data_IF_519535155310
#
_entry.id   IF_519535155310
#
_cell.length_a   1.000
_cell.length_b   1.000
_cell.length_c   1.000
_cell.angle_alpha   90.00
_cell.angle_beta   90.00
_cell.angle_gamma   90.00
#
_symmetry.space_group_name_H-M   'P 1'
#
loop_
_entity.id
_entity.type
_entity.pdbx_description
1 polymer ?
#
# COMPACT_ATOMS: atom_id res chain seq x y z
N UNK A 1 9.08 29.46 9.40
CA UNK A 1 8.35 28.81 7.94
C UNK A 1 7.24 27.38 8.16
N UNK A 2 5.98 28.29 7.52
CA UNK A 2 4.95 27.35 8.17
C UNK A 2 4.79 26.28 6.52
N UNK A 3 4.14 25.60 7.03
CA UNK A 3 3.77 24.36 5.46
C UNK A 3 2.69 24.07 5.45
N UNK A 4 1.98 24.27 4.58
CA UNK A 4 0.36 23.96 4.23
C UNK A 4 0.34 22.59 2.86
N UNK A 5 -0.16 22.13 3.28
CA UNK A 5 -0.62 20.77 2.82
C UNK A 5 -1.80 21.14 1.56
N UNK A 6 -1.58 20.64 0.43
CA UNK A 6 -2.49 21.01 -0.68
C UNK A 6 -3.53 20.05 -1.11
N UNK A 7 -3.32 18.63 -1.05
CA UNK A 7 -3.74 17.74 -1.23
C UNK A 7 -3.54 16.28 -0.79
N UNK A 8 -3.97 15.15 -0.48
CA UNK A 8 -3.99 13.76 -0.01
C UNK A 8 -3.72 13.09 -1.05
N UNK A 9 -2.56 11.93 -1.10
CA UNK A 9 -2.98 11.07 -2.36
C UNK A 9 -3.57 9.47 -2.14
N UNK A 10 -4.66 9.78 -0.95
CA UNK A 10 -5.46 8.37 -0.68
C UNK A 10 -6.29 8.60 -1.55
N UNK A 11 -7.41 7.33 -1.64
CA UNK A 11 -8.71 7.58 -2.37
C UNK A 11 -9.67 8.20 -1.76
N UNK A 12 -9.41 8.70 -0.32
CA UNK A 12 -10.52 9.10 0.39
C UNK A 12 -9.55 10.18 1.43
N UNK A 13 -10.12 11.22 1.99
CA UNK A 13 -9.84 12.20 2.78
C UNK A 13 -8.97 11.58 3.95
N UNK A 14 -8.09 11.63 4.61
CA UNK A 14 -7.91 11.09 6.05
C UNK A 14 -8.26 11.99 7.28
N UNK A 15 -8.13 11.13 8.30
CA UNK A 15 -8.68 12.07 9.78
C UNK A 15 -7.76 12.67 10.06
N UNK A 16 -8.18 13.26 11.37
CA UNK A 16 -7.50 14.32 11.91
C UNK A 16 -7.19 15.48 11.78
N UNK A 17 -6.11 16.17 11.51
CA UNK A 17 -5.61 17.58 11.39
C UNK A 17 -5.97 17.37 9.93
N UNK A 18 -5.69 16.52 8.80
CA UNK A 18 -6.04 16.52 7.39
C UNK A 18 -7.25 16.07 6.85
N UNK A 19 -8.22 16.04 7.74
CA UNK A 19 -9.45 15.98 7.56
C UNK A 19 -10.61 17.04 6.17
N UNK A 20 -9.77 18.29 6.79
CA UNK A 20 -9.93 19.04 5.37
C UNK A 20 -9.29 19.55 4.15
N UNK A 21 -8.61 18.56 4.45
CA UNK A 21 -7.26 18.74 3.18
C UNK A 21 -8.19 17.91 1.80
N UNK A 22 -8.20 18.23 0.49
CA UNK A 22 -9.00 17.56 -0.46
C UNK A 22 -7.81 16.15 -1.16
N UNK A 23 -8.62 15.52 -1.49
CA UNK A 23 -7.85 14.44 -2.47
C UNK A 23 -7.28 14.82 -3.66
N UNK A 24 -6.51 14.42 -4.33
CA UNK A 24 -6.08 14.40 -6.09
C UNK A 24 -7.60 14.42 -6.81
N UNK A 25 -8.09 13.14 -6.31
CA UNK A 25 -9.53 13.00 -6.90
C UNK A 25 -10.55 14.19 -7.09
N UNK A 26 -10.77 14.49 -5.63
CA UNK A 26 -11.40 15.74 -5.57
C UNK A 26 -10.70 17.48 -6.51
N UNK A 27 -9.75 17.38 -6.47
CA UNK A 27 -9.35 17.95 -7.80
C UNK A 27 -9.58 17.89 -8.90
N UNK A 28 -9.44 17.25 -8.78
CA UNK A 28 -10.17 16.66 -10.47
C UNK A 28 -9.12 15.85 -11.08
N UNK A 29 -7.71 15.31 -10.26
CA UNK A 29 -6.97 14.26 -11.03
C UNK A 29 -7.38 13.18 -10.31
N UNK A 30 -7.37 12.06 -11.23
CA UNK A 30 -8.18 10.73 -10.89
C UNK A 30 -6.91 9.82 -10.63
N UNK A 31 -6.12 9.84 -9.32
CA UNK A 31 -5.01 9.49 -8.78
C UNK A 31 -5.22 9.23 -7.36
N UNK A 32 -4.81 7.93 -7.21
CA UNK A 32 -4.97 7.21 -5.54
C UNK A 32 -3.15 6.43 -5.82
N UNK A 33 -2.43 6.67 -4.62
CA UNK A 33 -1.41 5.57 -4.64
C UNK A 33 -1.41 5.28 -3.44
N UNK A 34 -1.85 4.07 -3.29
CA UNK A 34 -1.50 3.11 -1.95
C UNK A 34 0.34 2.88 -1.80
N UNK A 35 0.59 3.28 -0.77
CA UNK A 35 2.23 2.77 -0.03
C UNK A 35 1.89 1.55 0.91
N UNK A 36 2.36 0.81 0.39
CA UNK A 36 2.55 -0.63 1.25
C UNK A 36 3.59 -1.31 1.34
N UNK A 37 3.28 -1.90 2.31
CA UNK A 37 4.84 -2.99 2.71
C UNK A 37 4.70 -4.64 2.54
N UNK A 38 5.70 -5.43 2.08
CA UNK A 38 5.76 -6.63 1.79
C UNK A 38 6.83 -7.23 2.83
N UNK A 39 6.36 -8.25 3.66
CA UNK A 39 7.39 -9.32 3.94
C UNK A 39 7.47 -10.31 2.38
N UNK A 40 9.16 -10.43 1.92
CA UNK A 40 9.23 -10.51 0.75
C UNK A 40 10.54 -12.08 1.29
N UNK A 41 10.04 -13.31 0.89
CA UNK A 41 10.84 -14.56 1.16
C UNK A 41 11.77 -14.96 0.01
N UNK A 42 12.46 -15.81 0.56
CA UNK A 42 13.51 -16.31 -0.62
C UNK A 42 12.92 -16.98 -1.77
N UNK A 43 13.36 -17.60 -3.05
CA UNK A 43 12.48 -18.13 -3.87
C UNK A 43 12.55 -19.23 -3.52
N UNK A 44 11.72 -20.29 -3.84
CA UNK A 44 11.82 -21.74 -3.86
C UNK A 44 11.63 -22.26 -2.52
N UNK A 45 10.77 -21.41 -1.86
CA UNK A 45 10.41 -21.99 -0.59
C UNK A 45 8.67 -23.33 -0.71
N UNK A 46 8.95 -24.28 -0.15
CA UNK A 46 7.95 -25.19 -0.16
C UNK A 46 6.36 -24.27 0.43
N UNK A 47 4.86 -24.99 -0.58
CA UNK A 47 3.92 -24.70 0.24
C UNK A 47 3.27 -24.80 1.86
N UNK A 48 4.40 -25.77 2.28
CA UNK A 48 4.18 -25.63 3.96
C UNK A 48 4.80 -24.54 4.29
N UNK A 49 6.11 -24.16 3.97
CA UNK A 49 6.64 -22.95 4.30
C UNK A 49 6.74 -21.81 4.06
N UNK A 50 5.47 -21.45 3.05
CA UNK A 50 4.98 -20.59 2.84
C UNK A 50 3.03 -20.83 3.84
N UNK A 51 2.78 -21.49 3.71
CA UNK A 51 1.61 -21.41 4.63
C UNK A 51 1.97 -21.05 6.15
N UNK A 52 3.05 -21.57 6.30
CA UNK A 52 3.36 -21.03 8.17
C UNK A 52 3.79 -19.89 8.44
N UNK A 53 4.14 -19.15 7.27
CA UNK A 53 4.59 -17.41 7.26
C UNK A 53 3.51 -16.51 6.94
N UNK A 54 2.60 -17.36 6.14
CA UNK A 54 1.31 -16.36 6.24
C UNK A 54 0.26 -16.75 7.57
N UNK A 55 0.92 -17.63 8.15
CA UNK A 55 -0.06 -18.08 9.50
C UNK A 55 0.65 -17.04 10.71
N UNK A 56 1.35 -16.97 10.75
CA UNK A 56 2.62 -16.17 11.06
C UNK A 56 1.73 -14.48 11.37
N UNK A 57 2.14 -13.98 10.32
CA UNK A 57 1.77 -12.77 9.54
C UNK A 57 0.21 -12.30 9.99
N UNK A 58 -0.74 -13.05 9.73
CA UNK A 58 -2.05 -13.40 9.61
C UNK A 58 -2.56 -12.91 11.32
N UNK A 59 -1.72 -13.83 12.13
CA UNK A 59 -1.71 -13.69 13.60
C UNK A 59 -0.72 -12.04 14.16
N UNK A 60 0.32 -11.40 13.62
CA UNK A 60 0.57 -10.68 13.83
C UNK A 60 0.38 -9.08 13.68
N UNK A 61 -0.89 -9.43 12.51
CA UNK A 61 -1.62 -8.24 12.03
C UNK A 61 -2.80 -7.95 12.93
N UNK A 62 -2.68 -9.20 14.23
CA UNK A 62 -4.11 -9.29 14.74
C UNK A 62 -3.91 -9.08 15.99
N UNK A 63 -3.09 -8.48 16.15
CA UNK A 63 -2.39 -8.03 17.70
C UNK A 63 -2.52 -6.75 17.88
N UNK A 64 -3.22 -6.56 19.37
CA UNK A 64 -3.38 -4.97 19.48
C UNK A 64 -2.42 -3.88 19.90
N UNK A 65 -1.43 -4.39 20.11
CA UNK A 65 -0.27 -3.17 19.83
C UNK A 65 0.06 -2.74 18.46
N UNK A 66 0.34 -4.49 17.74
CA UNK A 66 -0.16 -3.64 16.15
C UNK A 66 -0.87 -3.18 15.41
N UNK A 67 -2.66 -2.94 16.19
CA UNK A 67 -3.56 -2.81 15.92
C UNK A 67 -3.31 -1.14 16.10
N UNK A 68 -3.27 -0.85 17.13
CA UNK A 68 -2.64 0.50 18.00
C UNK A 68 -1.87 1.41 16.82
N UNK A 69 -1.00 0.76 16.56
CA UNK A 69 -0.02 1.39 15.59
C UNK A 69 -0.28 2.22 14.35
N UNK A 70 -1.53 1.60 13.95
CA UNK A 70 -2.58 1.20 12.64
C UNK A 70 -3.14 2.67 12.89
N UNK A 71 -4.05 2.92 13.79
CA UNK A 71 -4.52 3.70 14.42
C UNK A 71 -3.97 5.45 14.45
N UNK A 72 -2.93 5.60 15.10
CA UNK A 72 -1.97 6.46 15.54
C UNK A 72 -1.48 6.87 13.90
N UNK A 73 -1.31 6.23 12.83
CA UNK A 73 -0.45 6.36 11.46
C UNK A 73 -1.89 6.45 11.02
N UNK A 74 -1.41 7.39 9.54
CA UNK A 74 -2.18 7.84 8.44
C UNK A 74 -2.41 6.60 7.47
N UNK A 75 -2.19 5.31 8.07
CA UNK A 75 -2.05 4.05 7.57
C UNK A 75 -3.38 3.43 7.36
N UNK A 76 -3.94 2.72 6.40
CA UNK A 76 -5.38 2.34 6.28
C UNK A 76 -4.54 0.41 6.61
N UNK A 77 -5.38 -0.28 7.65
CA UNK A 77 -5.12 -1.55 8.02
C UNK A 77 -5.51 -2.69 7.18
N UNK A 78 -4.56 -2.88 5.78
CA UNK A 78 -4.95 -3.84 5.04
C UNK A 78 -4.13 -5.05 4.40
N UNK A 79 -4.27 -5.89 5.34
CA UNK A 79 -3.13 -7.18 5.16
C UNK A 79 -3.85 -8.11 4.09
N UNK A 80 -2.66 -8.54 3.26
CA UNK A 80 -2.68 -9.83 2.16
C UNK A 80 -2.12 -10.92 2.52
N UNK A 81 -2.69 -11.66 2.13
CA UNK A 81 -1.52 -12.93 2.36
C UNK A 81 -0.07 -13.29 1.25
N UNK A 82 0.22 -14.47 1.52
CA UNK A 82 1.61 -14.39 0.71
C UNK A 82 1.00 -14.43 -1.08
N UNK A 83 -0.14 -15.10 -1.75
CA UNK A 83 -1.02 -15.36 -2.64
C UNK A 83 -1.88 -13.70 -3.51
N UNK A 84 -2.29 -13.18 -2.43
CA UNK A 84 -2.98 -12.00 -2.95
C UNK A 84 -2.01 -10.91 -2.57
N UNK A 85 -0.77 -10.47 -1.93
CA UNK A 85 0.17 -9.84 -2.31
C UNK A 85 1.00 -10.31 -3.83
N UNK A 86 1.04 -11.43 -4.10
CA UNK A 86 1.72 -11.53 -5.09
C UNK A 86 0.51 -11.18 -6.63
N UNK A 87 -0.76 -11.32 -6.19
CA UNK A 87 -1.51 -10.98 -7.80
C UNK A 87 -1.31 -9.53 -7.52
N UNK A 88 -1.54 -8.70 -6.15
CA UNK A 88 -1.54 -7.22 -6.11
C UNK A 88 -0.23 -6.49 -6.92
N UNK A 89 1.40 -7.48 -6.37
CA UNK A 89 2.33 -6.66 -6.77
C UNK A 89 2.27 -6.91 -8.15
N UNK A 90 1.84 -8.19 -8.98
CA UNK A 90 1.97 -8.29 -10.40
C UNK A 90 0.83 -7.32 -11.25
N UNK A 91 0.07 -6.55 -10.67
CA UNK A 91 -0.81 -5.91 -11.48
C UNK A 91 -0.30 -4.23 -11.36
N UNK A 92 0.24 -3.95 -10.04
CA UNK A 92 0.92 -2.88 -10.21
C UNK A 92 2.11 -2.78 -10.67
N UNK A 93 3.10 -3.93 -11.06
CA UNK A 93 3.65 -3.76 -12.04
C UNK A 93 3.51 -3.47 -13.14
N UNK A 94 2.32 -4.19 -13.93
CA UNK A 94 2.08 -4.15 -15.27
C UNK A 94 1.51 -2.64 -15.68
N UNK A 95 1.09 -2.00 -14.76
CA UNK A 95 0.60 -0.55 -14.39
C UNK A 95 1.80 0.35 -14.58
N UNK A 96 2.64 0.19 -13.61
CA UNK A 96 3.29 1.09 -13.54
C UNK A 96 4.88 0.31 -14.72
N UNK A 97 4.59 -0.72 -15.13
CA UNK A 97 5.97 -0.73 -16.21
C UNK A 97 5.10 0.02 -17.94
N UNK A 98 3.83 -0.16 -17.73
CA UNK A 98 2.99 0.87 -18.91
C UNK A 98 3.03 2.34 -18.53
N UNK A 99 2.97 2.70 -17.67
CA UNK A 99 3.28 4.22 -17.19
C UNK A 99 4.59 4.33 -17.26
N UNK A 100 5.89 4.05 -17.30
CA UNK A 100 6.76 4.67 -17.58
C UNK A 100 7.74 3.99 -18.70
N UNK A 101 6.85 3.21 -19.62
CA UNK A 101 6.89 3.18 -21.22
C UNK A 101 6.70 4.88 -21.52
N UNK A 102 5.50 4.76 -21.43
CA UNK A 102 4.65 6.23 -22.41
C UNK A 102 5.80 7.35 -21.86
N UNK A 103 6.01 7.28 -20.23
CA UNK A 103 6.86 8.41 -19.72
C UNK A 103 8.54 8.37 -20.64
N UNK A 104 8.83 7.06 -21.14
CA UNK A 104 10.37 7.14 -21.78
C UNK A 104 11.30 6.84 -20.58
N UNK A 105 10.48 6.58 -19.47
CA UNK A 105 11.46 6.29 -18.12
C UNK A 105 11.67 4.48 -18.17
N UNK A 106 11.06 3.27 -18.70
CA UNK A 106 11.21 2.16 -19.65
C UNK A 106 11.84 1.78 -20.47
N UNK A 107 12.71 1.53 -20.73
CA UNK A 107 12.88 0.44 -21.87
C UNK A 107 12.21 -0.28 -22.02
N UNK A 108 11.70 -0.46 -23.75
CA UNK A 108 10.60 -1.51 -23.94
C UNK A 108 10.53 -2.86 -23.88
#
# INVERSE_FOLDING_TARGET
>A
MTFRVVAVGAPRRLQGELAEVPTWSELGVKSAVDVWRALVAPKGMSPAQIAFWDGVAARVVKDTEWLKEFERSLSDHGYKDSADTLKHWQTEYAEMKTLYTVLGLAKP
#
